data_IF_809961319025
#
_entry.id   IF_809961319025
#
_cell.length_a   1.000
_cell.length_b   1.000
_cell.length_c   1.000
_cell.angle_alpha   90.00
_cell.angle_beta   90.00
_cell.angle_gamma   90.00
#
_symmetry.space_group_name_H-M   'P 1'
#
loop_
_entity.id
_entity.type
_entity.pdbx_description
1 polymer ?
#
# COMPACT_ATOMS: atom_id res chain seq x y z
N UNK A 1 -16.81 -13.22 4.37
CA UNK A 1 -15.62 -12.89 4.35
C UNK A 1 -14.36 -12.59 6.16
N UNK A 2 -15.54 -13.38 6.71
CA UNK A 2 -14.81 -13.70 7.64
C UNK A 2 -12.99 -14.76 7.83
N UNK A 3 -12.93 -14.79 6.45
CA UNK A 3 -12.37 -16.37 6.42
C UNK A 3 -11.23 -16.56 6.51
N UNK A 4 -10.66 -14.79 6.17
CA UNK A 4 -8.56 -14.64 6.48
C UNK A 4 -8.41 -14.13 8.09
N UNK A 5 -9.32 -13.55 8.62
CA UNK A 5 -9.02 -12.44 9.71
C UNK A 5 -9.55 -13.46 11.11
N UNK A 6 -9.36 -14.75 11.58
CA UNK A 6 -10.02 -15.51 12.56
C UNK A 6 -10.08 -14.76 13.98
N UNK A 7 -11.15 -14.23 14.85
CA UNK A 7 -10.50 -13.49 15.88
C UNK A 7 -11.10 -12.40 15.42
N UNK A 8 -10.96 -11.88 14.58
CA UNK A 8 -10.64 -10.23 14.25
C UNK A 8 -11.93 -9.62 14.28
N UNK A 9 -12.01 -8.50 15.37
CA UNK A 9 -13.69 -7.58 14.39
C UNK A 9 -13.96 -7.42 12.82
N UNK A 10 -14.79 -6.90 12.28
CA UNK A 10 -15.05 -6.25 11.10
C UNK A 10 -15.92 -5.10 11.48
N UNK A 11 -15.42 -3.96 11.72
CA UNK A 11 -15.77 -2.87 11.75
C UNK A 11 -16.62 -1.72 10.72
N UNK A 12 -17.40 -1.45 10.90
CA UNK A 12 -17.79 -0.20 9.75
C UNK A 12 -17.36 1.26 10.46
N UNK A 13 -16.47 1.63 10.17
CA UNK A 13 -15.63 3.31 10.65
C UNK A 13 -16.58 4.35 9.55
N UNK A 14 -17.02 5.12 9.94
CA UNK A 14 -17.30 6.23 9.00
C UNK A 14 -16.50 7.17 9.09
N UNK A 15 -16.08 7.95 8.02
CA UNK A 15 -14.98 9.06 7.28
C UNK A 15 -16.03 9.89 6.55
N UNK A 16 -15.83 10.63 6.45
CA UNK A 16 -15.65 12.01 5.46
C UNK A 16 -16.35 11.77 3.93
N UNK A 17 -16.10 10.54 3.76
CA UNK A 17 -16.18 10.26 1.80
C UNK A 17 -17.36 8.57 2.01
N UNK A 18 -17.37 8.09 3.25
CA UNK A 18 -18.55 7.15 3.46
C UNK A 18 -17.67 6.36 4.56
N UNK A 19 -18.32 4.79 4.72
CA UNK A 19 -17.67 4.02 5.78
C UNK A 19 -17.01 3.29 5.10
N UNK A 20 -15.86 3.13 5.94
CA UNK A 20 -14.76 2.23 5.94
C UNK A 20 -14.95 0.59 6.25
N UNK A 21 -14.99 -0.56 5.81
CA UNK A 21 -14.40 -1.90 6.45
C UNK A 21 -13.41 -2.12 7.19
N UNK A 22 -13.02 -2.22 8.47
CA UNK A 22 -11.90 -1.94 8.54
C UNK A 22 -12.01 -3.76 9.60
N UNK A 23 -10.74 -4.55 9.11
CA UNK A 23 -10.43 -5.29 10.30
C UNK A 23 -10.03 -4.69 11.79
N UNK A 24 -9.84 -5.20 12.75
CA UNK A 24 -9.43 -4.83 14.09
C UNK A 24 -8.88 -6.41 15.04
N UNK A 25 -7.88 -6.50 14.75
CA UNK A 25 -7.30 -7.82 16.05
C UNK A 25 -6.36 -7.54 16.65
N UNK A 26 -5.86 -8.36 17.50
CA UNK A 26 -4.50 -8.52 18.62
C UNK A 26 -4.51 -7.22 19.36
N UNK A 27 -3.62 -7.10 20.10
CA UNK A 27 -3.90 -6.01 21.35
C UNK A 27 -2.14 -5.76 21.37
N UNK A 28 -2.10 -4.54 21.96
CA UNK A 28 -0.82 -3.43 21.87
C UNK A 28 -0.36 -2.08 21.49
N UNK A 29 0.81 -1.72 20.52
CA UNK A 29 0.85 -1.10 19.96
C UNK A 29 -0.25 -0.75 18.29
N UNK A 30 -1.31 0.35 18.31
CA UNK A 30 -1.92 0.35 17.46
C UNK A 30 -0.97 0.63 16.24
N UNK A 31 -1.39 -0.35 15.22
CA UNK A 31 -0.71 -0.28 13.60
C UNK A 31 -1.35 0.05 12.53
N UNK A 32 -1.64 0.46 11.54
CA UNK A 32 -2.28 0.97 10.46
C UNK A 32 -1.55 -0.59 9.49
N UNK A 33 -2.39 -1.38 8.97
CA UNK A 33 -1.78 -2.07 7.76
C UNK A 33 -2.42 -1.62 6.03
N UNK A 34 -1.67 -1.45 5.33
CA UNK A 34 -2.13 -0.62 4.48
C UNK A 34 -1.71 -1.67 2.58
N UNK A 35 -2.50 -1.85 2.36
CA UNK A 35 -1.93 -2.72 1.20
C UNK A 35 -2.01 -2.46 0.23
N UNK A 36 -1.83 -2.76 -1.39
CA UNK A 36 -1.32 -2.29 -2.22
C UNK A 36 -2.18 -2.74 -3.71
N UNK A 37 -1.54 -2.43 -5.16
CA UNK A 37 -2.34 -2.50 -6.17
C UNK A 37 -1.67 -4.02 -6.79
N UNK A 38 -2.43 -4.95 -7.29
CA UNK A 38 -3.90 -4.63 -7.66
C UNK A 38 -4.73 -5.63 -6.57
N UNK A 39 -4.09 -5.28 -5.37
CA UNK A 39 -4.83 -6.29 -4.05
C UNK A 39 -6.28 -5.63 -3.09
N UNK A 40 -6.23 -6.48 -2.15
CA UNK A 40 -7.28 -5.86 -1.04
C UNK A 40 -6.40 -5.79 0.67
N UNK A 41 -7.27 -5.46 1.39
CA UNK A 41 -6.81 -5.73 2.74
C UNK A 41 -6.32 -7.14 3.08
N UNK A 42 -6.64 -8.39 2.43
CA UNK A 42 -6.32 -9.66 2.21
C UNK A 42 -4.90 -10.31 2.27
N UNK A 43 -4.20 -9.27 1.33
CA UNK A 43 -2.80 -9.33 0.68
C UNK A 43 -1.90 -9.70 2.60
N UNK A 44 -2.38 -9.63 4.14
CA UNK A 44 -2.10 -9.37 5.04
C UNK A 44 -2.13 -10.82 5.76
N UNK A 45 -3.04 -11.63 5.01
CA UNK A 45 -3.72 -12.73 6.29
C UNK A 45 -2.64 -13.87 6.39
N UNK A 46 -1.39 -13.71 5.80
CA UNK A 46 0.09 -14.28 6.34
C UNK A 46 0.45 -14.07 7.10
N UNK A 47 0.72 -12.45 6.82
CA UNK A 47 1.62 -11.80 8.23
C UNK A 47 1.13 -11.47 9.38
N UNK A 48 -0.50 -11.14 9.61
CA UNK A 48 -1.20 -10.52 10.27
C UNK A 48 -1.30 -11.63 11.91
N UNK A 49 -1.56 -12.83 11.71
CA UNK A 49 -1.24 -13.94 12.82
C UNK A 49 0.35 -13.39 13.36
N UNK A 50 1.14 -13.57 12.63
CA UNK A 50 2.54 -13.19 13.31
C UNK A 50 2.85 -11.73 13.94
N UNK A 51 1.66 -11.09 13.69
CA UNK A 51 1.73 -9.61 14.39
C UNK A 51 1.11 -9.34 15.50
N UNK A 52 -0.32 -10.06 15.58
CA UNK A 52 -1.41 -10.09 16.57
C UNK A 52 -1.18 -9.88 17.70
N UNK A 53 -0.23 -11.03 18.10
CA UNK A 53 0.07 -11.63 19.29
C UNK A 53 0.90 -9.85 20.36
N UNK A 54 1.28 -9.43 19.43
CA UNK A 54 2.15 -8.25 19.80
C UNK A 54 1.77 -6.90 19.14
N UNK A 55 0.57 -6.38 18.79
CA UNK A 55 0.38 -4.97 18.53
C UNK A 55 -1.18 -5.19 18.03
N UNK A 56 -1.93 -4.45 18.15
CA UNK A 56 -3.32 -3.94 17.56
C UNK A 56 -3.44 -3.27 16.07
N UNK A 57 -3.72 -4.59 15.42
CA UNK A 57 -3.50 -4.35 13.38
C UNK A 57 -4.81 -3.44 13.26
N UNK A 58 -5.33 -2.50 12.76
CA UNK A 58 -5.74 -1.92 11.80
C UNK A 58 -5.82 -2.17 10.19
N UNK A 59 -6.77 -2.86 9.88
CA UNK A 59 -6.67 -3.13 8.65
C UNK A 59 -7.61 -2.97 7.21
N UNK A 60 -7.81 -1.72 6.69
CA UNK A 60 -8.50 -0.65 5.98
C UNK A 60 -8.20 -1.32 4.61
N UNK A 61 -9.68 -1.80 3.95
CA UNK A 61 -9.31 -1.37 1.99
C UNK A 61 -8.68 0.11 1.77
N UNK A 62 -7.86 0.28 1.14
CA UNK A 62 -7.66 1.64 0.57
C UNK A 62 -8.96 2.56 0.03
N UNK A 63 -8.96 3.74 -0.44
CA UNK A 63 -10.39 3.89 -1.03
C UNK A 63 -10.01 3.54 -2.64
N UNK A 64 -11.06 3.69 -3.40
CA UNK A 64 -11.44 2.97 -4.31
C UNK A 64 -11.15 1.20 -4.65
N UNK A 65 -10.59 0.86 -3.76
CA UNK A 65 -10.49 -0.87 -3.58
C UNK A 65 -11.34 -1.80 -2.58
N UNK A 66 -11.43 -3.07 -3.05
CA UNK A 66 -12.34 -4.00 -2.13
C UNK A 66 -13.33 -3.18 -2.30
N UNK A 67 -13.65 -3.47 -0.76
CA UNK A 67 -14.97 -2.70 -0.36
C UNK A 67 -15.45 -1.29 0.23
N UNK A 68 -13.87 -0.57 0.25
CA UNK A 68 -13.51 0.56 0.36
C UNK A 68 -14.82 1.97 -0.30
N UNK A 69 -14.99 3.13 0.06
CA UNK A 69 -15.51 4.12 -0.88
C UNK A 69 -15.17 4.24 -2.16
N UNK A 70 -15.32 4.36 -3.50
CA UNK A 70 -15.16 4.95 -4.29
C UNK A 70 -15.58 5.86 -5.20
N UNK A 71 -15.56 7.54 -4.52
CA UNK A 71 -15.81 8.59 -5.25
C UNK A 71 -16.02 9.32 -6.41
N UNK A 72 -16.80 9.89 -7.13
CA UNK A 72 -16.02 10.49 -8.18
C UNK A 72 -15.11 11.08 -8.40
N UNK A 73 -14.56 10.74 -9.56
CA UNK A 73 -12.97 11.80 -9.87
C UNK A 73 -13.71 12.90 -10.55
N UNK A 74 -12.66 14.18 -10.67
CA UNK A 74 -12.47 15.09 -11.63
C UNK A 74 -10.82 14.71 -12.69
N UNK A 75 -11.04 15.93 -13.71
CA UNK A 75 -10.12 16.17 -14.22
C UNK A 75 -8.34 16.24 -13.38
N UNK A 76 -8.56 16.85 -12.14
CA UNK A 76 -7.33 17.06 -11.15
C UNK A 76 -7.12 15.84 -10.61
N UNK A 77 -7.87 15.12 -10.34
CA UNK A 77 -7.65 13.32 -9.92
C UNK A 77 -7.63 13.63 -8.59
N UNK A 78 -7.92 14.63 -7.81
CA UNK A 78 -7.79 14.91 -6.40
C UNK A 78 -8.60 13.88 -5.15
N UNK A 79 -9.48 13.35 -5.48
CA UNK A 79 -10.01 12.28 -4.76
C UNK A 79 -9.45 11.24 -4.74
N UNK A 80 -8.87 10.83 -5.50
CA UNK A 80 -7.49 9.97 -6.01
C UNK A 80 -6.09 9.95 -5.24
N UNK A 81 -5.89 11.11 -5.17
CA UNK A 81 -4.47 11.41 -4.62
C UNK A 81 -4.31 11.23 -3.03
N UNK A 82 -2.79 10.59 -2.68
CA UNK A 82 -2.22 10.00 -1.96
C UNK A 82 -2.81 10.79 -0.90
N UNK A 83 -2.92 12.22 -0.67
CA UNK A 83 -3.13 13.10 0.42
C UNK A 83 -4.23 13.14 1.02
N UNK A 84 -5.44 12.81 0.15
CA UNK A 84 -7.14 12.48 0.27
C UNK A 84 -7.11 10.91 0.88
N UNK A 85 -6.53 10.19 0.23
CA UNK A 85 -6.08 8.28 0.80
C UNK A 85 -5.41 8.57 2.37
N UNK A 86 -4.60 9.07 2.31
CA UNK A 86 -3.89 9.32 3.90
C UNK A 86 -5.32 10.26 5.19
N UNK A 87 -5.77 10.83 4.52
CA UNK A 87 -6.91 11.47 5.18
C UNK A 87 -7.81 10.94 5.77
N UNK A 88 -8.47 9.75 5.07
CA UNK A 88 -9.28 8.83 4.85
C UNK A 88 -8.54 7.74 6.37
N UNK A 89 -7.15 7.74 6.20
CA UNK A 89 -6.80 6.70 6.97
C UNK A 89 -6.05 7.37 8.32
N UNK A 90 -6.68 9.01 8.68
CA UNK A 90 -5.96 9.62 9.72
C UNK A 90 -7.49 9.59 10.59
N UNK A 91 -8.69 9.66 9.71
CA UNK A 91 -9.74 9.90 10.29
C UNK A 91 -10.81 8.32 10.79
N UNK A 92 -9.87 7.33 10.19
CA UNK A 92 -10.41 6.32 10.18
C UNK A 92 -9.52 5.93 11.81
N UNK A 93 -8.31 6.00 11.83
CA UNK A 93 -7.81 5.78 13.27
C UNK A 93 -8.04 7.14 14.29
N UNK A 94 -8.63 7.94 14.20
CA UNK A 94 -9.00 8.59 14.98
C UNK A 94 -10.53 8.33 15.86
N UNK A 95 -11.37 8.09 14.66
CA UNK A 95 -12.48 7.51 15.05
C UNK A 95 -12.23 6.12 15.46
N UNK A 96 -11.13 5.10 15.58
CA UNK A 96 -11.20 4.15 16.61
C UNK A 96 -10.24 4.58 18.01
N UNK A 97 -10.27 5.79 18.22
CA UNK A 97 -9.75 6.29 19.13
C UNK A 97 -7.99 6.64 19.26
N UNK A 98 -7.28 5.82 18.14
CA UNK A 98 -5.94 5.56 18.18
C UNK A 98 -5.38 7.19 17.67
N UNK A 99 -4.90 8.48 18.86
CA UNK A 99 -4.12 9.49 18.28
C UNK A 99 -2.88 9.35 17.88
N UNK A 100 -1.95 8.25 18.01
CA UNK A 100 -0.80 8.09 17.64
C UNK A 100 -0.69 6.65 17.46
N UNK A 101 -0.35 5.91 16.23
CA UNK A 101 -0.19 4.93 16.25
C UNK A 101 1.29 4.70 14.79
N UNK A 102 2.17 3.23 14.83
CA UNK A 102 2.44 2.55 13.54
C UNK A 102 2.07 2.62 12.24
N UNK A 103 2.53 3.23 11.36
CA UNK A 103 2.12 2.86 9.89
C UNK A 103 3.04 1.74 8.97
N UNK A 104 2.27 0.36 8.48
CA UNK A 104 2.71 -0.40 7.29
C UNK A 104 2.55 0.02 6.33
N UNK A 105 2.95 -0.03 5.01
CA UNK A 105 2.53 -0.35 3.85
C UNK A 105 3.45 -0.75 2.29
N UNK A 106 2.39 -1.49 1.94
CA UNK A 106 2.74 -2.08 0.67
C UNK A 106 2.51 -1.05 -0.75
N UNK A 107 3.30 -1.05 -1.69
CA UNK A 107 3.26 -0.76 -2.91
C UNK A 107 2.48 0.75 -2.69
N UNK A 108 1.26 0.77 -2.93
CA UNK A 108 0.28 1.84 -3.24
C UNK A 108 0.03 2.55 -1.57
N UNK A 109 -0.38 0.91 -1.05
CA UNK A 109 -0.53 1.91 0.62
C UNK A 109 1.00 2.13 1.26
N UNK A 110 2.25 1.82 1.09
CA UNK A 110 3.25 2.65 1.49
C UNK A 110 3.63 3.86 0.96
N UNK A 111 2.76 4.47 -0.37
CA UNK A 111 2.74 5.51 -0.71
C UNK A 111 1.67 6.48 -0.02
N UNK A 112 0.70 5.77 0.61
CA UNK A 112 -0.69 6.25 1.84
C UNK A 112 0.36 6.39 2.72
N UNK A 113 0.97 5.59 3.08
CA UNK A 113 1.62 5.84 4.51
C UNK A 113 2.35 6.61 4.08
N UNK A 114 3.10 6.59 3.48
CA UNK A 114 4.32 7.94 3.07
C UNK A 114 3.79 9.31 2.97
N UNK A 115 2.79 9.36 2.51
CA UNK A 115 1.87 10.71 2.68
C UNK A 115 1.26 11.23 3.98
N UNK A 116 0.85 10.28 4.79
CA UNK A 116 0.15 10.27 5.76
C UNK A 116 0.80 10.76 6.91
N UNK A 117 2.55 10.04 6.89
CA UNK A 117 3.91 10.58 7.45
C UNK A 117 3.96 11.99 7.63
N UNK A 118 3.99 12.64 6.31
CA UNK A 118 4.43 13.99 6.18
C UNK A 118 3.22 14.69 6.62
N UNK A 119 1.79 14.35 6.15
CA UNK A 119 0.77 15.30 6.82
C UNK A 119 0.33 15.35 8.32
N UNK A 120 0.52 14.39 8.92
CA UNK A 120 0.09 13.69 10.24
C UNK A 120 1.18 13.56 11.35
N UNK A 121 2.88 14.22 10.85
CA UNK A 121 3.89 13.56 11.25
C UNK A 121 3.77 13.82 13.45
N UNK A 122 2.75 14.36 13.53
CA UNK A 122 2.76 14.19 15.29
C UNK A 122 2.35 12.76 15.57
N UNK A 123 1.38 12.20 14.73
CA UNK A 123 0.44 10.87 15.10
C UNK A 123 1.11 9.93 14.44
N UNK A 124 2.24 10.13 13.63
CA UNK A 124 3.05 8.41 12.99
C UNK A 124 3.92 8.48 14.20
N UNK A 125 4.12 7.17 14.36
CA UNK A 125 5.25 6.93 15.52
C UNK A 125 6.35 6.24 14.63
N UNK A 126 6.13 5.33 13.61
CA UNK A 126 7.00 4.64 13.05
C UNK A 126 6.47 4.52 11.66
N UNK A 127 7.41 4.60 10.82
CA UNK A 127 6.44 4.14 9.05
C UNK A 127 7.24 3.05 8.33
N UNK A 128 6.71 2.08 8.23
CA UNK A 128 7.23 0.75 7.45
C UNK A 128 7.00 1.09 5.97
N UNK A 129 7.76 0.52 5.02
CA UNK A 129 7.56 0.90 3.71
C UNK A 129 7.70 -0.38 2.90
N UNK A 130 7.23 -1.37 2.73
CA UNK A 130 7.25 -2.75 1.63
C UNK A 130 7.07 -2.19 0.10
N UNK A 131 8.38 -2.68 -0.35
CA UNK A 131 8.76 -3.13 -1.62
C UNK A 131 8.47 -1.59 -2.89
N UNK A 132 8.65 -0.27 -1.98
CA UNK A 132 8.79 0.73 -3.01
C UNK A 132 9.88 1.54 -2.86
N UNK A 133 10.05 2.48 -3.61
CA UNK A 133 11.14 3.55 -3.52
C UNK A 133 10.45 5.00 -3.33
N UNK A 134 10.93 6.05 -2.92
CA UNK A 134 9.97 7.56 -3.01
C UNK A 134 9.07 7.67 -4.01
N UNK A 135 8.05 7.80 -4.50
CA UNK A 135 7.39 8.17 -6.24
C UNK A 135 7.73 9.37 -6.38
N UNK A 136 8.19 9.84 -6.38
CA UNK A 136 8.92 11.30 -6.96
C UNK A 136 10.51 10.59 -7.53
N UNK A 137 11.04 10.09 -6.65
CA UNK A 137 12.52 9.69 -7.38
C UNK A 137 12.45 8.74 -8.52
N UNK A 138 11.10 6.98 -8.35
CA UNK A 138 11.13 6.97 -9.08
C UNK A 138 9.96 7.27 -10.77
N UNK A 139 9.62 8.52 -10.57
CA UNK A 139 9.53 8.97 -11.79
C UNK A 139 10.53 9.93 -12.50
N UNK A 140 11.12 10.44 -11.70
CA UNK A 140 12.74 11.29 -11.93
C UNK A 140 13.28 10.34 -12.45
N UNK A 141 13.61 9.00 -12.22
CA UNK A 141 14.51 8.19 -12.52
C UNK A 141 13.77 7.34 -13.79
N UNK A 142 12.89 7.71 -14.21
CA UNK A 142 12.36 7.14 -15.43
C UNK A 142 13.21 6.63 -16.84
N UNK A 143 13.73 5.56 -17.06
CA UNK A 143 14.34 5.59 -18.33
C UNK A 143 13.67 4.02 -19.16
N UNK A 144 14.04 3.39 -19.87
CA UNK A 144 13.78 2.89 -20.94
C UNK A 144 13.09 1.52 -20.16
N UNK A 145 14.24 0.93 -19.05
CA UNK A 145 14.19 -0.22 -18.36
C UNK A 145 13.05 -0.01 -17.07
N UNK A 146 13.11 0.71 -16.72
CA UNK A 146 11.89 1.28 -15.59
C UNK A 146 10.69 1.22 -16.32
N UNK A 147 10.39 1.99 -17.43
CA UNK A 147 9.10 2.07 -18.37
C UNK A 147 9.07 0.81 -18.63
N UNK A 148 9.75 -0.46 -19.04
CA UNK A 148 8.95 -1.72 -19.77
C UNK A 148 8.69 -2.40 -18.28
N UNK A 149 9.51 -2.32 -16.92
CA UNK A 149 8.96 -2.65 -16.21
C UNK A 149 7.98 -2.59 -15.06
N UNK A 150 7.39 -1.50 -15.02
CA UNK A 150 6.91 -0.70 -14.91
C UNK A 150 5.46 0.14 -15.52
N UNK A 151 5.41 -0.77 -16.66
CA UNK A 151 4.74 -0.43 -17.57
C UNK A 151 2.86 0.27 -17.28
N UNK A 152 2.75 -0.42 -16.37
CA UNK A 152 1.51 -0.31 -16.14
C UNK A 152 1.73 1.56 -15.58
N UNK A 153 2.19 2.35 -14.24
CA UNK A 153 2.33 3.27 -14.33
C UNK A 153 1.60 4.39 -15.13
N UNK A 154 2.48 3.85 -16.59
CA UNK A 154 1.64 4.94 -17.70
C UNK A 154 0.97 4.39 -18.70
N UNK A 155 0.56 3.26 -18.25
CA UNK A 155 -0.65 2.50 -18.90
C UNK A 155 -2.19 3.01 -18.30
N UNK A 156 -1.98 2.83 -16.59
CA UNK A 156 -3.19 3.14 -16.05
C UNK A 156 -3.42 4.50 -16.16
N UNK A 157 -2.37 5.34 -16.38
CA UNK A 157 -2.02 7.11 -16.07
C UNK A 157 -2.96 7.48 -17.37
N UNK A 158 -3.21 6.89 -18.38
CA UNK A 158 -3.91 7.10 -19.60
C UNK A 158 -5.31 7.48 -19.22
N UNK A 159 -6.13 8.73 -20.15
CA UNK A 159 -6.94 8.88 -20.46
C UNK A 159 -8.09 8.03 -20.22
N UNK A 160 -9.21 8.18 -19.42
CA UNK A 160 -10.59 7.52 -19.79
C UNK A 160 -11.04 7.42 -21.04
N UNK A 161 -11.55 6.37 -21.47
CA UNK A 161 -12.07 4.80 -21.04
C UNK A 161 -10.85 4.08 -21.32
N UNK A 162 -9.58 4.08 -21.38
CA UNK A 162 -8.67 3.39 -22.34
C UNK A 162 -7.67 2.52 -21.64
N UNK A 163 -7.47 2.16 -20.72
CA UNK A 163 -6.89 1.35 -19.64
C UNK A 163 -8.36 0.39 -19.16
N UNK A 164 -9.53 1.14 -18.77
CA UNK A 164 -10.56 0.68 -17.76
C UNK A 164 -11.00 -0.30 -19.35
N UNK A 165 -11.07 -0.38 -20.19
CA UNK A 165 -11.77 -0.94 -21.16
C UNK A 165 -10.99 -2.00 -21.65
N UNK A 166 -9.24 -1.80 -21.98
CA UNK A 166 -8.66 -3.04 -21.99
C UNK A 166 -8.74 -3.96 -20.90
N UNK A 167 -8.31 -3.42 -19.52
CA UNK A 167 -8.56 -4.54 -18.00
C UNK A 167 -9.57 -5.24 -18.06
N UNK A 168 -11.50 -4.29 -17.98
CA UNK A 168 -12.62 -4.83 -18.74
C UNK A 168 -12.97 -5.60 -19.27
N UNK A 169 -11.90 -5.92 -20.29
CA UNK A 169 -12.40 -6.85 -21.38
C UNK A 169 -11.63 -8.32 -20.60
N UNK A 170 -10.89 -8.33 -19.84
CA UNK A 170 -10.56 -9.64 -19.24
C UNK A 170 -9.88 -9.10 -17.86
N UNK A 171 -10.35 -8.99 -16.83
CA UNK A 171 -9.76 -8.76 -15.48
C UNK A 171 -8.98 -9.64 -14.57
N UNK A 172 -9.25 -11.08 -14.64
CA UNK A 172 -8.70 -12.01 -14.19
C UNK A 172 -7.76 -12.08 -14.91
N UNK A 173 -8.21 -12.16 -16.23
CA UNK A 173 -6.50 -12.67 -17.18
C UNK A 173 -5.24 -11.36 -16.53
N UNK A 174 -5.83 -10.13 -16.48
CA UNK A 174 -4.77 -8.82 -16.25
C UNK A 174 -4.37 -9.25 -15.05
N UNK A 175 -5.16 -9.27 -13.72
CA UNK A 175 -4.78 -9.82 -12.63
C UNK A 175 -3.97 -11.00 -12.52
N UNK A 176 -4.00 -12.07 -12.88
CA UNK A 176 -3.05 -13.29 -12.64
C UNK A 176 -2.39 -12.71 -13.10
N UNK A 177 -1.99 -12.07 -14.76
CA UNK A 177 -0.80 -11.97 -15.17
C UNK A 177 0.23 -10.79 -14.18
N UNK A 178 -0.38 -9.97 -13.16
CA UNK A 178 0.41 -8.31 -12.99
C UNK A 178 1.25 -9.69 -11.44
N UNK A 179 0.21 -10.05 -10.98
CA UNK A 179 0.99 -11.14 -9.84
C UNK A 179 1.76 -11.87 -10.00
N UNK A 180 1.52 -13.08 -10.98
CA UNK A 180 3.05 -13.65 -11.58
C UNK A 180 3.81 -13.26 -11.89
N UNK A 181 3.61 -11.77 -12.68
CA UNK A 181 5.25 -10.68 -13.04
C UNK A 181 5.99 -10.18 -12.13
N UNK A 182 5.28 -10.32 -11.20
CA UNK A 182 5.91 -9.55 -9.67
C UNK A 182 6.27 -10.08 -9.23
N UNK A 183 5.63 -11.34 -8.54
CA UNK A 183 6.31 -12.08 -7.64
C UNK A 183 7.45 -12.71 -7.87
N UNK A 184 8.49 -13.40 -6.57
CA UNK A 184 9.34 -14.45 -6.77
C UNK A 184 9.40 -15.60 -7.13
N UNK A 185 9.78 -16.58 -7.18
CA UNK A 185 9.64 -17.69 -7.13
C UNK A 185 9.03 -18.45 -6.35
N UNK A 186 8.31 -19.60 -6.72
CA UNK A 186 7.83 -20.44 -6.01
C UNK A 186 6.08 -19.95 -5.62
N UNK A 187 6.25 -21.22 -5.01
CA UNK A 187 4.26 -21.43 -4.85
C UNK A 187 3.84 -20.41 -3.53
N UNK A 188 3.81 -19.27 -3.65
CA UNK A 188 3.37 -17.95 -2.25
C UNK A 188 2.29 -17.61 -2.32
N UNK A 189 1.01 -17.84 -3.74
CA UNK A 189 -0.35 -17.62 -3.84
C UNK A 189 -1.34 -18.80 -3.12
N UNK A 190 -1.92 -17.89 -2.11
CA UNK A 190 -3.15 -18.52 -1.80
C UNK A 190 -4.51 -18.93 -2.48
N UNK A 191 -4.91 -19.53 -2.83
CA UNK A 191 -6.03 -19.76 -3.95
C UNK A 191 -7.13 -19.26 -3.48
N UNK A 192 -7.72 -19.01 -2.53
CA UNK A 192 -8.47 -18.26 -1.57
C UNK A 192 -7.97 -16.94 -1.83
N UNK A 193 -7.01 -16.36 -1.32
CA UNK A 193 -6.61 -15.16 -1.47
C UNK A 193 -6.36 -14.77 -3.06
N UNK A 194 -6.49 -15.21 -4.11
CA UNK A 194 -6.62 -14.66 -5.47
C UNK A 194 -8.02 -15.38 -5.69
N UNK A 195 -8.82 -15.85 -5.53
CA UNK A 195 -10.24 -16.02 -5.77
C UNK A 195 -11.16 -14.35 -4.90
N UNK A 196 -10.78 -13.70 -3.84
CA UNK A 196 -10.54 -12.78 -2.88
C UNK A 196 -10.38 -11.51 -4.16
N UNK A 197 -9.34 -11.57 -4.52
CA UNK A 197 -8.43 -10.61 -5.25
C UNK A 197 -9.52 -10.07 -6.67
N UNK A 198 -9.63 -11.39 -7.42
CA UNK A 198 -10.35 -11.45 -8.40
C UNK A 198 -11.61 -10.84 -8.16
N UNK A 199 -12.39 -11.19 -7.27
CA UNK A 199 -13.65 -11.01 -7.23
C UNK A 199 -14.08 -9.35 -6.70
N UNK A 200 -12.75 -9.02 -6.08
CA UNK A 200 -12.86 -7.25 -5.93
C UNK A 200 -12.68 -6.65 -6.84
N UNK A 201 -11.34 -7.33 -7.73
CA UNK A 201 -10.48 -6.47 -9.05
C UNK A 201 -11.50 -6.42 -9.60
N UNK A 202 -12.52 -6.85 -10.29
CA UNK A 202 -13.08 -7.71 -11.40
C UNK A 202 -14.25 -6.47 -11.47
N UNK A 203 -14.31 -6.11 -10.76
CA UNK A 203 -15.72 -4.73 -10.42
C UNK A 203 -15.13 -3.39 -11.37
N UNK A 204 -15.71 -2.95 -12.15
CA UNK A 204 -16.00 -1.92 -13.11
C UNK A 204 -15.26 -0.76 -12.22
N UNK A 205 -16.04 -0.45 -11.26
CA UNK A 205 -15.60 0.43 -10.41
C UNK A 205 -14.32 0.79 -9.54
N UNK A 206 -13.97 -0.53 -9.38
CA UNK A 206 -12.49 -0.84 -8.69
C UNK A 206 -11.56 -0.57 -9.84
N UNK A 207 -11.59 -1.20 -10.87
CA UNK A 207 -10.81 -0.88 -12.57
C UNK A 207 -10.75 0.53 -12.64
N UNK A 208 -11.60 1.46 -12.02
CA UNK A 208 -11.94 2.64 -12.74
C UNK A 208 -11.11 3.41 -11.63
N UNK A 209 -11.16 3.29 -10.43
CA UNK A 209 -10.78 4.07 -8.89
C UNK A 209 -9.15 3.55 -8.93
N UNK A 210 -8.99 2.18 -9.31
CA UNK A 210 -7.26 2.09 -9.56
C UNK A 210 -6.47 2.93 -10.87
N UNK A 211 -7.46 2.98 -12.15
CA UNK A 211 -6.87 4.24 -12.84
C UNK A 211 -7.03 5.22 -12.28
N UNK A 212 -7.52 5.98 -11.64
CA UNK A 212 -8.10 7.20 -10.90
C UNK A 212 -6.52 7.18 -9.88
N UNK A 213 -6.21 6.14 -9.18
CA UNK A 213 -5.04 6.23 -8.21
C UNK A 213 -3.62 6.93 -9.13
N UNK A 214 -3.67 5.79 -10.30
CA UNK A 214 -2.66 6.38 -11.21
C UNK A 214 -2.41 7.64 -11.89
N UNK A 215 -3.58 8.11 -11.88
CA UNK A 215 -3.71 9.31 -12.73
C UNK A 215 -3.09 10.50 -11.85
N UNK A 216 -3.95 10.22 -10.37
CA UNK A 216 -3.24 11.37 -9.16
C UNK A 216 -1.85 10.88 -8.97
N UNK A 217 -1.36 9.74 -8.95
CA UNK A 217 0.49 9.56 -9.33
C UNK A 217 1.51 9.88 -9.81
N UNK A 218 0.45 10.48 -11.18
CA UNK A 218 1.85 10.76 -12.18
C UNK A 218 1.52 12.73 -12.27
N UNK A 219 -0.01 12.81 -11.57
CA UNK A 219 -0.05 14.17 -11.89
C UNK A 219 0.36 15.07 -10.06
N UNK A 220 -1.36 14.78 -9.62
CA UNK A 220 -0.95 15.95 -8.23
C UNK A 220 -0.23 15.25 -7.28
N UNK A 221 -0.12 14.08 -7.06
CA UNK A 221 1.12 13.71 -5.85
C UNK A 221 2.31 13.95 -6.25
N UNK A 222 2.69 14.13 -7.45
CA UNK A 222 4.36 14.89 -7.95
C UNK A 222 4.26 16.39 -7.32
N UNK A 223 3.07 16.71 -7.83
CA UNK A 223 3.27 18.58 -7.35
C UNK A 223 3.01 18.50 -5.47
N UNK A 224 1.92 17.66 -4.94
CA UNK A 224 1.98 17.37 -3.43
C UNK A 224 3.73 16.95 -2.97
N UNK A 225 4.48 15.89 -3.70
CA UNK A 225 6.14 15.69 -3.53
C UNK A 225 6.99 17.03 -3.31
N UNK A 226 6.52 17.49 -4.67
CA UNK A 226 7.81 18.18 -4.51
C UNK A 226 7.81 19.56 -3.80
N UNK A 227 6.62 19.51 -3.22
CA UNK A 227 5.94 20.92 -2.52
C UNK A 227 6.48 20.47 -1.00
N UNK A 228 6.92 19.33 -0.80
CA UNK A 228 7.54 19.08 0.47
C UNK A 228 9.26 18.43 0.61
N UNK A 229 9.45 18.25 -0.74
CA UNK A 229 10.76 17.37 -0.81
C UNK A 229 11.92 18.13 0.07
N UNK A 230 11.54 19.10 0.39
CA UNK A 230 12.79 20.10 0.88
C UNK A 230 12.78 19.45 2.30
N UNK A 231 11.52 18.61 2.66
CA UNK A 231 11.52 18.69 4.19
C UNK A 231 11.88 17.15 4.64
N UNK A 232 12.95 16.38 5.26
CA UNK A 232 12.93 15.15 5.92
C UNK A 232 11.86 14.67 7.14
N UNK A 233 11.00 13.49 6.93
CA UNK A 233 10.16 13.00 7.59
C UNK A 233 11.53 12.55 9.09
N UNK A 234 10.97 13.43 10.14
CA UNK A 234 11.74 12.92 11.42
C UNK A 234 11.28 11.76 12.00
N UNK A 235 10.75 11.10 12.02
CA UNK A 235 10.10 9.64 12.43
C UNK A 235 10.86 8.64 11.86
N UNK A 236 11.24 7.64 12.98
CA UNK A 236 11.74 6.48 11.89
C UNK A 236 11.26 5.64 10.99
N UNK A 237 12.22 5.26 10.04
CA UNK A 237 11.48 4.79 8.89
C UNK A 237 12.37 3.23 8.40
N UNK A 238 11.36 2.25 8.21
CA UNK A 238 11.55 0.66 7.94
C UNK A 238 11.48 0.74 6.47
N UNK A 239 12.27 0.33 5.64
CA UNK A 239 11.98 -0.25 4.14
C UNK A 239 12.47 -2.05 4.30
N UNK A 240 11.67 -2.38 3.97
CA UNK A 240 11.59 -4.06 3.64
C UNK A 240 11.58 -4.40 1.96
N UNK A 241 12.18 -5.11 1.03
CA UNK A 241 12.04 -5.36 -0.29
C UNK A 241 12.17 -6.72 -0.54
N UNK A 242 11.74 -6.99 -1.48
CA UNK A 242 11.58 -8.61 -2.13
C UNK A 242 13.14 -8.70 -2.67
N UNK A 243 14.12 -9.64 -2.37
CA UNK A 243 15.37 -9.48 -2.86
C UNK A 243 15.35 -10.00 -4.66
N UNK A 244 14.14 -10.27 -5.16
CA UNK A 244 14.05 -11.09 -6.40
C UNK A 244 13.59 -9.72 -7.12
N UNK A 245 12.51 -8.51 -6.53
CA UNK A 245 12.05 -7.69 -6.77
C UNK A 245 12.69 -6.43 -7.56
N UNK A 246 11.72 -5.80 -8.62
CA UNK A 246 12.56 -5.13 -9.10
C UNK A 246 13.03 -3.58 -8.31
N UNK A 247 12.46 -3.35 -6.87
CA UNK A 247 12.64 -2.47 -6.61
C UNK A 247 14.51 -2.75 -6.03
N UNK A 248 14.22 -3.87 -5.27
CA UNK A 248 15.81 -4.38 -5.49
C UNK A 248 16.87 -4.12 -6.54
N UNK A 249 16.63 -4.40 -7.71
CA UNK A 249 17.77 -4.62 -8.66
C UNK A 249 17.77 -3.09 -9.04
N UNK A 250 16.99 -2.06 -8.73
CA UNK A 250 17.10 -0.79 -9.46
C UNK A 250 17.63 0.04 -8.27
N UNK A 251 17.31 0.17 -6.94
CA UNK A 251 17.48 1.25 -6.25
C UNK A 251 18.60 0.66 -5.05
N UNK A 252 19.42 2.04 -4.24
CA UNK A 252 19.87 1.47 -3.29
C UNK A 252 19.02 1.70 -2.28
N UNK A 253 18.01 1.27 -2.03
CA UNK A 253 16.98 1.41 -1.18
C UNK A 253 16.50 1.74 -0.23
N UNK A 254 17.85 1.83 0.59
CA UNK A 254 17.91 2.84 2.17
C UNK A 254 18.78 3.91 1.61
N UNK A 255 19.32 4.22 0.52
CA UNK A 255 19.72 5.89 0.01
C UNK A 255 18.76 6.35 -0.51
N UNK A 256 17.78 6.13 -1.23
CA UNK A 256 16.65 6.34 -1.95
C UNK A 256 15.77 6.94 -0.46
N UNK A 257 15.71 6.02 0.43
CA UNK A 257 14.47 6.55 1.61
C UNK A 257 15.54 7.91 2.07
N UNK A 258 16.87 7.89 2.44
CA UNK A 258 17.93 8.53 3.32
C UNK A 258 17.71 9.64 2.43
N UNK A 259 17.02 10.54 1.12
CA UNK A 259 16.76 11.75 0.70
C UNK A 259 15.41 12.18 1.34
N UNK A 260 14.55 11.26 1.65
CA UNK A 260 13.04 12.25 2.44
C UNK A 260 13.05 11.83 3.74
N UNK A 261 14.17 10.83 4.65
CA UNK A 261 13.64 11.14 6.09
C UNK A 261 15.31 10.94 6.78
N UNK A 262 15.14 11.27 8.15
CA UNK A 262 16.32 11.50 8.97
C UNK A 262 16.75 10.06 9.46
N UNK A 263 15.89 9.31 9.87
CA UNK A 263 16.44 7.91 10.35
C UNK A 263 15.95 6.90 9.06
N UNK A 264 16.41 5.90 8.65
CA UNK A 264 16.24 4.67 7.76
C UNK A 264 17.22 3.91 8.47
N UNK A 265 15.89 2.62 8.02
CA UNK A 265 16.99 1.26 8.28
C UNK A 265 15.89 0.68 7.85
N UNK A 266 16.31 -1.26 7.77
CA UNK A 266 16.31 -2.21 6.65
C UNK A 266 16.77 -3.10 5.83
N UNK A 267 16.19 -4.06 5.30
CA UNK A 267 16.87 -4.83 4.86
C UNK A 267 15.55 -6.00 3.46
N UNK A 268 16.65 -6.54 2.58
CA UNK A 268 15.89 -7.17 1.72
C UNK A 268 15.47 -8.62 2.34
N UNK A 269 14.04 -9.43 2.80
CA UNK A 269 13.65 -10.15 2.70
C UNK A 269 13.41 -11.41 1.24
N UNK A 270 13.16 -12.70 1.71
CA UNK A 270 12.86 -13.49 0.78
C UNK A 270 11.85 -12.78 0.00
N UNK A 271 11.84 -13.52 -1.64
CA UNK A 271 10.64 -13.44 -2.71
C UNK A 271 10.81 -11.75 -3.35
N UNK A 272 9.51 -11.37 -3.75
CA UNK A 272 9.71 -10.84 -4.81
C UNK A 272 8.79 -9.26 -3.98
N UNK A 273 7.91 -8.80 -4.70
CA UNK A 273 6.90 -7.75 -4.72
C UNK A 273 6.17 -8.08 -3.29
N UNK A 274 5.34 -8.79 -3.39
CA UNK A 274 4.19 -9.14 -2.25
C UNK A 274 4.96 -9.79 -1.00
N UNK A 275 5.70 -9.03 -0.16
CA UNK A 275 6.53 -9.24 0.90
C UNK A 275 5.54 -10.01 2.03
N UNK A 276 4.57 -9.05 2.41
CA UNK A 276 3.36 -9.98 2.85
C UNK A 276 3.24 -11.36 3.31
N UNK A 277 3.01 -11.70 1.87
CA UNK A 277 2.55 -13.11 1.30
C UNK A 277 3.81 -14.14 0.70
N UNK A 278 4.80 -13.23 0.57
CA UNK A 278 5.99 -14.19 0.12
C UNK A 278 7.20 -14.24 1.16
N UNK A 279 7.32 -13.83 1.90
CA UNK A 279 8.05 -13.59 3.53
C UNK A 279 7.47 -13.08 4.77
N UNK A 280 6.08 -13.50 5.14
CA UNK A 280 5.45 -13.09 6.04
C UNK A 280 6.34 -12.90 7.29
N UNK A 281 7.42 -14.22 7.86
CA UNK A 281 8.15 -14.52 8.83
C UNK A 281 8.88 -14.05 8.73
N UNK A 282 10.02 -13.34 8.06
CA UNK A 282 10.85 -12.27 7.80
C UNK A 282 10.51 -11.19 7.99
N UNK A 283 9.51 -10.46 7.65
CA UNK A 283 8.35 -9.34 7.32
C UNK A 283 8.26 -8.94 8.75
N UNK A 284 7.28 -9.94 9.70
CA UNK A 284 7.41 -10.01 10.90
C UNK A 284 8.08 -10.38 12.08
N UNK A 285 8.96 -10.34 11.60
CA UNK A 285 10.30 -10.63 12.66
C UNK A 285 10.86 -8.85 12.70
N UNK A 286 10.71 -8.58 11.73
CA UNK A 286 11.77 -7.24 11.04
C UNK A 286 10.95 -5.89 11.74
N UNK A 287 9.47 -6.00 11.23
CA UNK A 287 8.58 -5.01 11.93
C UNK A 287 8.55 -4.95 13.32
N UNK A 288 8.23 -6.36 14.25
CA UNK A 288 8.04 -6.65 15.71
C UNK A 288 9.30 -5.68 16.08
N UNK A 289 10.91 -6.03 15.83
CA UNK A 289 12.25 -5.55 16.06
C UNK A 289 11.49 -4.28 16.00
N UNK A 290 11.59 -3.59 15.02
CA UNK A 290 11.37 -2.46 14.45
C UNK A 290 10.57 -1.24 15.71
N UNK A 291 9.44 -2.05 15.65
CA UNK A 291 8.36 -1.24 16.57
C UNK A 291 8.67 -1.19 18.02
N UNK A 292 9.63 -2.09 18.12
CA UNK A 292 9.92 -2.64 19.87
C UNK A 292 9.15 -3.32 20.64
N UNK A 293 8.62 -4.56 20.01
CA UNK A 293 7.35 -5.32 20.07
C UNK A 293 7.79 -6.45 20.22
N UNK A 294 9.00 -6.97 19.91
CA UNK A 294 9.52 -8.35 20.21
C UNK A 294 9.70 -8.52 21.39
#
# INVERSE_FOLDING_TARGET
MTEFYDGYETLCVPTSIGDFPVRRGGTGLPVLLLHGYPQTHVIFHKIAPLLDPHVTLIIPDLRGYGDAPKPPSDEAHLAYSKREMARDMAEIMSALGYERFAVAGHDRGGRVAHRLARDYAARVTHLTVMDIAPTLRMFDDTDQAFATAYYHWFFLSQKAPLPETLIGADPAYYLRAKLEAWSGEGEWLDEKAYLAYEAAFSQKDVIHASCEDYRAAATIDLVHDRADDHHKLTMPIQALWGKTGFVAKRYDVIAAWQEVAQSVTGCAVSGGHFVPEEAPQEAAAEMLRFWGCS
#
